data_IF_396158522305
#
_entry.id   IF_396158522305
#
_cell.length_a   1.000
_cell.length_b   1.000
_cell.length_c   1.000
_cell.angle_alpha   90.00
_cell.angle_beta   90.00
_cell.angle_gamma   90.00
#
_symmetry.space_group_name_H-M   'P 1'
#
loop_
_entity.id
_entity.type
_entity.pdbx_description
1 polymer ?
#
# COMPACT_ATOMS: atom_id res chain seq x y z
N UNK A 1 -19.84 16.84 2.71
CA UNK A 1 -18.77 16.01 1.85
C UNK A 1 -18.11 15.51 2.82
N UNK A 2 -17.54 14.26 2.98
CA UNK A 2 -16.41 13.29 4.09
C UNK A 2 -15.45 13.65 3.67
N UNK A 3 -14.02 13.92 4.29
CA UNK A 3 -13.09 13.75 4.16
C UNK A 3 -12.36 12.40 4.39
N UNK A 4 -13.01 11.55 3.33
CA UNK A 4 -11.90 9.87 3.32
C UNK A 4 -10.63 9.97 3.18
N UNK A 5 -9.81 11.21 3.14
CA UNK A 5 -8.41 10.63 2.87
C UNK A 5 -8.05 10.75 4.63
N UNK A 6 -8.28 10.78 5.14
CA UNK A 6 -8.34 11.07 6.64
C UNK A 6 -8.25 9.65 7.30
N UNK A 7 -8.79 8.84 6.84
CA UNK A 7 -9.53 7.83 7.30
C UNK A 7 -8.45 6.29 6.84
N UNK A 8 -8.05 5.39 7.68
CA UNK A 8 -7.28 4.14 7.59
C UNK A 8 -7.76 2.95 6.82
N UNK A 9 -7.32 2.46 5.35
CA UNK A 9 -7.53 1.52 4.64
C UNK A 9 -8.55 0.60 5.28
N UNK A 10 -8.71 0.14 6.63
CA UNK A 10 -9.33 -0.71 7.36
C UNK A 10 -10.79 0.14 7.44
N UNK A 11 -11.14 1.67 7.90
CA UNK A 11 -12.07 2.24 7.80
C UNK A 11 -12.44 2.84 6.76
N UNK A 12 -11.96 2.95 5.63
CA UNK A 12 -12.56 2.67 4.38
C UNK A 12 -12.66 1.62 3.60
N UNK A 13 -12.43 0.45 4.37
CA UNK A 13 -13.06 -0.84 3.34
C UNK A 13 -14.19 -1.63 4.36
N UNK A 14 -14.20 -0.99 5.48
CA UNK A 14 -15.83 -0.76 6.21
C UNK A 14 -16.37 -0.72 5.84
N UNK A 15 -16.43 1.22 5.73
CA UNK A 15 -18.11 2.01 5.06
C UNK A 15 -18.19 1.60 3.58
N UNK A 16 -17.01 0.84 2.84
CA UNK A 16 -17.44 0.52 1.61
C UNK A 16 -18.03 -0.34 1.35
N UNK A 17 -17.84 -1.37 2.60
CA UNK A 17 -18.72 -3.00 2.81
C UNK A 17 -20.29 -2.47 3.09
N UNK A 18 -20.41 -1.68 3.71
CA UNK A 18 -21.57 -0.94 4.69
C UNK A 18 -22.46 -0.57 3.09
N UNK A 19 -21.89 -0.03 1.97
CA UNK A 19 -22.36 0.30 1.00
C UNK A 19 -22.43 -0.46 -0.32
N UNK A 20 -22.03 -2.13 0.05
CA UNK A 20 -21.81 -2.90 -0.99
C UNK A 20 -21.52 -2.53 -2.04
N UNK A 21 -20.24 -1.61 -1.53
CA UNK A 21 -19.39 -1.41 -3.04
C UNK A 21 -17.56 -1.96 -2.69
N UNK A 22 -17.15 -2.23 -4.33
CA UNK A 22 -16.06 -3.09 -3.90
C UNK A 22 -15.02 -2.58 -3.38
N UNK A 23 -14.14 -3.64 -2.54
CA UNK A 23 -13.33 -3.35 -1.32
C UNK A 23 -11.84 -3.18 -1.91
N UNK A 24 -11.90 -3.36 -3.61
CA UNK A 24 -10.57 -3.79 -4.30
C UNK A 24 -10.10 -2.35 -4.59
N UNK A 25 -8.44 -2.43 -4.65
CA UNK A 25 -8.06 -0.96 -5.37
C UNK A 25 -7.08 -0.34 -4.19
N UNK A 26 -6.05 0.47 -4.46
CA UNK A 26 -5.36 1.10 -3.55
C UNK A 26 -6.32 2.68 -2.77
N UNK A 27 -5.56 3.07 -1.91
CA UNK A 27 -6.31 3.98 -0.92
C UNK A 27 -6.79 5.33 -1.24
N UNK A 28 -6.36 5.44 -2.69
CA UNK A 28 -7.47 6.32 -3.11
C UNK A 28 -8.40 5.91 -3.92
N UNK A 29 -8.76 4.79 -4.35
CA UNK A 29 -9.37 4.07 -5.36
C UNK A 29 -10.35 4.23 -4.48
N UNK A 30 -10.29 3.58 -3.34
CA UNK A 30 -11.25 3.21 -2.28
C UNK A 30 -12.32 4.30 -1.68
N UNK A 31 -10.89 5.48 -1.34
CA UNK A 31 -11.19 6.97 -1.04
C UNK A 31 -12.60 7.78 -2.44
N UNK A 32 -11.95 7.24 -3.86
CA UNK A 32 -12.72 7.95 -4.94
C UNK A 32 -14.15 7.65 -4.55
N UNK A 33 -13.99 6.24 -4.91
CA UNK A 33 -15.47 5.18 -4.73
C UNK A 33 -16.29 5.70 -3.51
N UNK A 34 -15.70 5.91 -2.09
CA UNK A 34 -16.72 6.72 -1.86
C UNK A 34 -17.50 7.71 -2.19
N UNK A 35 -16.47 9.28 -2.28
CA UNK A 35 -16.47 10.53 -2.70
C UNK A 35 -17.97 10.30 -4.00
N UNK A 36 -17.48 8.86 -4.74
CA UNK A 36 -18.49 9.24 -5.81
C UNK A 36 -19.82 8.74 -5.72
N UNK A 37 -19.91 7.88 -4.59
CA UNK A 37 -21.10 7.12 -4.16
C UNK A 37 -22.10 8.32 -3.37
N UNK A 38 -21.34 9.11 -2.27
CA UNK A 38 -21.92 10.38 -1.64
C UNK A 38 -22.33 11.81 -2.79
N UNK A 39 -21.38 11.54 -3.68
CA UNK A 39 -21.92 12.42 -4.81
C UNK A 39 -22.94 12.34 -5.49
N UNK A 40 -23.16 11.11 -6.09
CA UNK A 40 -24.07 10.37 -6.74
C UNK A 40 -25.90 10.18 -5.56
N UNK A 41 -25.57 10.25 -4.02
CA UNK A 41 -26.27 10.49 -3.73
C UNK A 41 -27.64 11.61 -3.08
N UNK A 42 -26.14 12.45 -4.01
CA UNK A 42 -26.77 14.08 -3.43
C UNK A 42 -27.67 14.35 -4.40
N UNK A 43 -28.06 14.22 -4.94
CA UNK A 43 -29.74 14.69 -6.13
C UNK A 43 -30.96 13.37 -5.75
N UNK A 44 -31.90 14.06 -5.62
CA UNK A 44 -33.39 13.03 -4.73
C UNK A 44 -34.24 13.47 -6.02
N UNK A 45 -34.38 12.34 -7.20
CA UNK A 45 -36.05 12.18 -7.63
C UNK A 45 -35.86 11.34 -8.42
N UNK A 46 -36.66 10.01 -7.91
CA UNK A 46 -36.87 9.18 -9.42
C UNK A 46 -37.55 7.56 -9.02
N UNK A 47 -38.91 8.01 -8.37
CA UNK A 47 -39.88 6.90 -8.27
C UNK A 47 -40.41 5.90 -9.53
N UNK A 48 -39.77 4.80 -9.41
CA UNK A 48 -40.66 3.46 -10.76
C UNK A 48 -40.76 2.45 -10.73
N UNK A 49 -41.51 1.38 -9.84
CA UNK A 49 -41.84 0.10 -9.85
C UNK A 49 -42.59 -0.08 -10.67
N UNK A 50 -42.62 -1.55 -11.39
CA UNK A 50 -43.64 -2.20 -12.43
C UNK A 50 -43.54 -2.40 -13.47
N UNK A 51 -43.04 -3.53 -14.21
CA UNK A 51 -43.52 -4.23 -15.29
C UNK A 51 -42.59 -4.75 -15.98
N UNK A 52 -42.49 -6.34 -16.28
CA UNK A 52 -42.92 -7.15 -17.19
C UNK A 52 -42.97 -7.14 -18.56
N UNK A 53 -42.78 -8.57 -19.39
CA UNK A 53 -42.88 -8.86 -20.51
C UNK A 53 -42.27 -7.99 -21.51
N UNK A 54 -41.84 -8.63 -22.20
CA UNK A 54 -41.89 -8.84 -23.42
C UNK A 54 -40.64 -10.16 -24.13
N UNK A 55 -41.04 -11.49 -24.35
CA UNK A 55 -40.98 -11.84 -25.27
C UNK A 55 -40.38 -12.05 -26.66
N UNK A 56 -39.29 -12.59 -27.20
CA UNK A 56 -39.67 -13.35 -28.52
C UNK A 56 -39.15 -14.55 -28.67
N UNK A 57 -39.66 -15.41 -28.88
CA UNK A 57 -38.99 -16.71 -29.14
C UNK A 57 -38.46 -16.79 -30.84
N UNK A 58 -37.76 -18.10 -30.93
CA UNK A 58 -37.44 -18.59 -31.93
C UNK A 58 -36.89 -17.29 -33.56
N UNK A 59 -35.39 -18.25 -34.31
CA UNK A 59 -35.20 -19.31 -34.04
C UNK A 59 -33.56 -19.42 -35.41
N UNK A 60 -32.84 -19.64 -34.95
CA UNK A 60 -32.10 -20.55 -35.78
C UNK A 60 -30.91 -21.29 -35.01
N UNK A 61 -30.73 -22.45 -36.06
CA UNK A 61 -29.45 -23.60 -35.04
C UNK A 61 -28.61 -23.38 -36.05
N UNK A 62 -27.36 -23.81 -35.48
CA UNK A 62 -26.68 -25.38 -36.21
C UNK A 62 -24.81 -24.86 -35.72
N UNK A 63 -24.30 -26.13 -35.55
CA UNK A 63 -23.33 -26.07 -35.63
C UNK A 63 -22.15 -25.72 -34.77
N UNK A 64 -21.12 -26.19 -33.68
CA UNK A 64 -21.61 -28.06 -33.42
C UNK A 64 -20.29 -28.42 -32.44
N UNK A 65 -21.17 -29.82 -31.83
CA UNK A 65 -19.86 -30.25 -31.03
C UNK A 65 -18.66 -30.26 -30.09
N UNK A 66 -19.14 -30.29 -28.52
CA UNK A 66 -17.86 -30.85 -27.98
C UNK A 66 -18.73 -31.33 -26.79
N UNK A 67 -18.87 -32.52 -26.40
CA UNK A 67 -19.02 -33.69 -25.36
C UNK A 67 -19.19 -32.81 -23.87
N UNK A 68 -20.18 -33.01 -23.64
CA UNK A 68 -20.39 -33.27 -22.08
C UNK A 68 -19.64 -35.11 -21.51
N UNK A 69 -19.85 -35.09 -19.99
CA UNK A 69 -20.69 -34.60 -19.02
C UNK A 69 -18.89 -33.52 -18.08
N UNK A 70 -19.64 -33.84 -16.50
CA UNK A 70 -20.47 -34.27 -15.61
C UNK A 70 -20.95 -33.02 -14.28
N UNK A 71 -21.62 -33.67 -13.42
CA UNK A 71 -21.87 -33.31 -11.96
C UNK A 71 -20.86 -32.95 -11.30
N UNK A 72 -20.92 -32.01 -10.47
CA UNK A 72 -21.26 -32.77 -8.80
C UNK A 72 -21.11 -31.86 -8.01
N UNK A 73 -22.12 -31.19 -6.90
CA UNK A 73 -22.85 -30.87 -5.25
C UNK A 73 -21.51 -30.22 -4.63
N UNK A 74 -21.92 -29.45 -3.65
CA UNK A 74 -21.73 -28.41 -2.71
C UNK A 74 -21.16 -27.17 -2.60
N UNK A 75 -22.11 -26.17 -1.94
CA UNK A 75 -23.10 -26.45 -1.05
C UNK A 75 -23.83 -25.44 -0.25
N UNK A 76 -24.95 -25.37 0.37
CA UNK A 76 -25.77 -24.82 1.09
C UNK A 76 -25.60 -23.14 1.52
N UNK A 77 -26.71 -22.84 1.95
CA UNK A 77 -27.23 -21.62 3.52
C UNK A 77 -26.42 -22.36 4.07
N UNK A 78 -26.95 -21.04 4.99
CA UNK A 78 -27.31 -19.88 5.22
C UNK A 78 -27.31 -18.30 5.78
N UNK A 79 -28.04 -17.82 5.83
CA UNK A 79 -28.48 -17.23 7.20
C UNK A 79 -27.29 -16.23 7.95
N UNK A 80 -28.16 -15.32 8.92
CA UNK A 80 -29.15 -14.95 9.15
C UNK A 80 -28.64 -13.23 10.14
N UNK A 81 -29.60 -12.83 10.63
CA UNK A 81 -29.35 -11.67 12.09
C UNK A 81 -28.38 -10.71 12.05
N UNK A 82 -28.26 -9.86 12.13
CA UNK A 82 -27.81 -8.64 12.61
C UNK A 82 -27.73 -8.79 14.98
N UNK A 83 -27.55 -8.31 15.70
CA UNK A 83 -27.89 -6.95 15.72
C UNK A 83 -26.98 -6.08 16.11
N UNK A 84 -27.02 -4.75 15.86
CA UNK A 84 -27.01 -2.98 16.24
C UNK A 84 -26.49 -2.56 17.81
N UNK A 85 -26.36 -1.41 17.80
CA UNK A 85 -26.54 -0.37 18.96
C UNK A 85 -24.53 -0.21 19.90
N UNK A 86 -24.68 0.64 19.98
CA UNK A 86 -25.18 2.17 20.29
C UNK A 86 -23.81 3.10 21.03
N UNK A 87 -24.78 4.35 20.57
CA UNK A 87 -24.18 5.40 21.60
C UNK A 87 -22.92 5.80 21.82
N UNK A 88 -22.57 7.53 22.45
CA UNK A 88 -23.04 8.34 21.91
C UNK A 88 -21.85 9.61 22.97
N UNK A 89 -21.51 10.52 22.24
CA UNK A 89 -21.44 11.72 23.46
C UNK A 89 -20.95 12.85 22.62
N UNK A 90 -22.02 14.51 23.00
CA UNK A 90 -21.69 15.84 22.92
C UNK A 90 -20.97 16.13 23.80
N UNK A 91 -20.25 17.38 23.50
CA UNK A 91 -19.75 18.10 24.14
C UNK A 91 -18.80 19.11 23.41
N UNK A 92 -18.39 20.39 22.82
CA UNK A 92 -18.56 21.56 23.50
C UNK A 92 -17.27 22.12 24.00
N UNK A 93 -16.91 23.15 23.37
CA UNK A 93 -16.17 24.31 23.47
C UNK A 93 -14.28 23.60 23.88
N UNK A 94 -13.55 24.71 23.32
CA UNK A 94 -13.10 26.08 23.30
C UNK A 94 -11.86 26.56 22.35
N UNK A 95 -11.74 28.06 22.38
CA UNK A 95 -10.61 28.21 21.83
C UNK A 95 -9.69 28.87 22.67
N UNK A 96 -8.47 28.37 22.94
CA UNK A 96 -8.18 29.19 23.93
C UNK A 96 -6.19 29.31 23.67
N UNK A 97 -6.20 30.39 23.00
CA UNK A 97 -4.97 31.13 23.19
C UNK A 97 -3.41 30.12 23.50
N UNK A 98 -2.82 30.55 22.07
CA UNK A 98 -1.23 29.76 22.19
C UNK A 98 -0.54 30.94 23.06
N UNK A 99 0.10 30.76 24.03
CA UNK A 99 1.10 31.52 25.52
C UNK A 99 1.91 30.78 25.17
N UNK A 100 3.26 31.06 24.74
CA UNK A 100 4.71 30.42 24.77
C UNK A 100 4.88 30.07 25.84
N UNK A 101 5.42 28.87 25.95
CA UNK A 101 6.16 28.17 27.57
C UNK A 101 7.99 27.86 26.76
N UNK A 102 8.61 28.05 26.97
CA UNK A 102 10.35 27.74 26.89
C UNK A 102 10.28 26.74 27.21
N UNK A 103 10.32 25.26 27.39
CA UNK A 103 11.24 24.50 28.00
C UNK A 103 12.48 23.69 26.91
N UNK A 104 13.20 23.84 28.08
CA UNK A 104 14.50 23.99 27.48
C UNK A 104 15.19 22.20 27.23
N UNK A 105 16.00 22.59 26.28
CA UNK A 105 16.50 20.90 25.85
C UNK A 105 17.19 20.09 26.16
N UNK A 106 16.80 19.04 27.33
CA UNK A 106 17.01 18.06 28.22
C UNK A 106 17.81 16.91 27.47
N UNK A 107 18.93 17.17 28.60
CA UNK A 107 20.62 16.19 28.11
C UNK A 107 20.35 14.79 27.39
N UNK A 108 21.04 14.69 26.05
CA UNK A 108 21.17 13.55 25.32
C UNK A 108 21.72 12.32 25.76
N UNK A 109 20.76 11.40 26.34
CA UNK A 109 20.95 10.01 26.57
C UNK A 109 21.51 9.05 25.53
N UNK A 110 22.25 7.85 25.88
CA UNK A 110 23.31 6.92 24.87
C UNK A 110 22.88 6.22 23.67
N UNK A 111 23.92 6.21 22.86
CA UNK A 111 23.79 6.16 21.47
C UNK A 111 23.12 4.71 20.93
N UNK A 112 22.38 4.26 21.19
CA UNK A 112 20.75 3.67 20.24
C UNK A 112 20.95 4.25 18.66
N UNK A 113 21.79 3.30 18.05
CA UNK A 113 21.71 3.75 16.57
C UNK A 113 20.53 5.04 15.93
N UNK A 114 20.75 6.14 16.16
CA UNK A 114 19.68 7.36 15.97
C UNK A 114 19.57 7.28 14.63
N UNK A 115 17.90 6.93 14.32
CA UNK A 115 17.22 7.19 13.03
C UNK A 115 17.77 8.08 12.30
N UNK A 116 18.49 8.61 12.66
CA UNK A 116 19.16 9.88 11.98
C UNK A 116 21.12 9.28 11.32
N UNK A 117 20.95 8.71 12.16
CA UNK A 117 22.16 7.91 11.49
C UNK A 117 22.03 6.37 10.71
N UNK A 118 20.75 5.88 11.11
CA UNK A 118 20.28 4.57 10.69
C UNK A 118 20.46 5.37 9.00
N UNK A 119 19.03 6.37 8.98
CA UNK A 119 18.84 6.95 7.69
C UNK A 119 20.47 7.12 6.53
N UNK A 120 21.31 7.90 7.26
CA UNK A 120 22.87 8.26 6.94
C UNK A 120 23.26 6.72 5.95
N UNK A 121 23.37 5.67 7.06
CA UNK A 121 23.82 4.43 6.60
C UNK A 121 23.03 3.94 5.41
N UNK A 122 22.26 3.93 5.14
CA UNK A 122 21.36 3.74 3.87
C UNK A 122 21.39 4.86 2.77
N UNK A 123 21.69 6.05 3.10
CA UNK A 123 21.66 7.17 1.94
C UNK A 123 22.98 6.42 1.04
N UNK A 124 24.32 6.06 2.15
CA UNK A 124 25.50 5.59 1.44
C UNK A 124 25.76 4.71 0.63
N UNK A 125 24.60 3.66 1.66
CA UNK A 125 24.52 1.74 0.67
C UNK A 125 23.98 2.10 -0.82
N UNK A 126 22.77 3.06 -0.73
CA UNK A 126 22.49 3.92 -1.69
C UNK A 126 22.98 4.13 -2.87
N UNK A 127 23.69 5.05 -2.40
CA UNK A 127 24.71 5.93 -3.38
C UNK A 127 26.10 4.62 -3.43
N UNK A 128 26.64 3.98 -3.28
CA UNK A 128 27.09 2.89 -3.17
C UNK A 128 26.86 1.98 -4.24
N UNK A 129 25.09 1.39 -3.65
CA UNK A 129 24.50 0.82 -5.34
C UNK A 129 24.67 1.54 -6.04
N UNK A 130 24.13 2.79 -6.26
CA UNK A 130 24.68 3.41 -7.41
C UNK A 130 25.73 3.51 -8.82
N UNK A 131 26.50 3.70 -7.61
CA UNK A 131 27.99 3.60 -8.18
C UNK A 131 28.14 1.90 -8.57
N UNK A 132 27.35 1.00 -8.10
CA UNK A 132 27.71 -0.37 -8.69
C UNK A 132 27.03 -0.54 -10.09
N UNK A 133 25.67 0.01 -10.27
CA UNK A 133 25.09 -0.08 -11.15
C UNK A 133 25.14 0.66 -12.31
N UNK A 134 25.71 2.04 -12.19
CA UNK A 134 26.87 2.21 -13.23
C UNK A 134 28.17 1.37 -13.98
N UNK A 135 28.73 0.74 -12.82
CA UNK A 135 29.29 -0.24 -13.63
C UNK A 135 29.07 -1.60 -13.78
N UNK A 136 28.19 -1.95 -13.60
CA UNK A 136 27.55 -3.11 -14.29
C UNK A 136 26.38 -2.82 -15.37
N UNK A 137 26.45 -1.63 -15.64
CA UNK A 137 25.37 -1.31 -16.48
C UNK A 137 23.73 -1.82 -16.12
N UNK A 138 23.75 -2.09 -15.18
CA UNK A 138 22.04 -2.03 -14.30
C UNK A 138 21.53 -1.19 -14.18
N UNK A 139 19.97 -1.04 -14.80
CA UNK A 139 19.40 0.19 -14.81
C UNK A 139 19.09 0.57 -12.78
N UNK A 140 19.57 1.82 -13.00
CA UNK A 140 19.62 2.70 -12.02
C UNK A 140 18.17 3.39 -10.74
N UNK A 141 17.28 2.87 -11.62
CA UNK A 141 15.98 3.95 -11.29
C UNK A 141 15.38 3.56 -9.90
N UNK A 142 15.25 2.17 -9.74
CA UNK A 142 14.81 1.98 -8.15
C UNK A 142 15.63 2.49 -6.93
N UNK A 143 17.17 2.59 -7.47
CA UNK A 143 18.01 2.99 -6.43
C UNK A 143 17.90 4.99 -6.49
N UNK A 144 17.64 4.94 -7.26
CA UNK A 144 17.44 6.66 -7.25
C UNK A 144 16.29 7.11 -6.79
N UNK A 145 15.03 6.74 -6.95
CA UNK A 145 14.16 6.43 -6.45
C UNK A 145 14.05 6.53 -4.69
N UNK A 146 14.24 5.48 -4.51
CA UNK A 146 14.72 5.51 -3.20
C UNK A 146 15.59 6.15 -2.20
N UNK A 147 16.57 6.65 -2.88
CA UNK A 147 17.93 8.00 -2.44
C UNK A 147 16.42 9.05 -2.27
N UNK A 148 15.84 9.50 -3.24
CA UNK A 148 15.29 10.77 -3.51
C UNK A 148 14.06 10.66 -2.08
N UNK A 149 13.35 9.63 -2.02
CA UNK A 149 12.47 9.13 -1.33
C UNK A 149 13.34 9.74 -0.17
N UNK A 150 14.45 8.95 0.29
CA UNK A 150 14.81 9.16 1.93
C UNK A 150 15.39 10.33 2.54
N UNK A 151 15.64 11.14 1.01
CA UNK A 151 16.21 12.58 1.48
C UNK A 151 15.05 13.69 1.55
N UNK A 152 13.93 13.28 1.15
CA UNK A 152 12.64 13.79 1.52
C UNK A 152 11.76 13.85 2.59
N UNK A 153 12.02 12.39 2.67
CA UNK A 153 11.37 11.81 3.74
C UNK A 153 11.30 11.50 4.87
N UNK A 154 12.56 11.16 4.96
CA UNK A 154 13.84 9.92 5.67
C UNK A 154 13.30 8.79 5.45
N UNK A 155 13.69 7.77 6.59
CA UNK A 155 13.43 6.23 6.72
C UNK A 155 11.78 5.96 7.45
N UNK A 156 11.09 5.26 6.19
CA UNK A 156 9.78 5.29 6.79
C UNK A 156 9.69 3.77 7.51
N UNK A 157 10.65 3.08 7.55
CA UNK A 157 10.43 1.56 8.67
C UNK A 157 12.17 1.46 8.68
N UNK A 158 12.20 1.05 9.71
CA UNK A 158 13.89 0.69 10.57
C UNK A 158 14.30 -0.64 10.12
N UNK A 159 13.13 -1.83 9.55
CA UNK A 159 13.85 -2.64 9.06
C UNK A 159 14.02 -2.78 7.85
N UNK A 160 13.10 -1.72 6.79
CA UNK A 160 14.00 -1.54 5.46
C UNK A 160 15.35 -0.92 5.75
N UNK A 161 16.09 -0.17 6.36
CA UNK A 161 17.00 0.17 6.79
C UNK A 161 18.67 -1.44 7.19
N UNK A 162 17.62 -1.99 8.21
CA UNK A 162 18.13 -3.12 8.22
C UNK A 162 18.46 -4.13 7.02
N UNK A 163 17.63 -4.65 5.84
CA UNK A 163 17.90 -5.19 4.75
C UNK A 163 18.78 -4.06 3.66
N UNK A 164 18.60 -3.22 3.41
CA UNK A 164 19.27 -2.83 2.87
C UNK A 164 21.05 -2.42 3.49
N UNK A 165 21.37 -2.26 4.68
CA UNK A 165 23.01 -1.91 5.10
C UNK A 165 23.16 -3.25 5.17
N UNK A 166 22.60 -4.40 6.05
CA UNK A 166 23.02 -5.52 6.21
C UNK A 166 23.18 -6.49 4.71
N UNK A 167 23.23 -5.80 3.76
CA UNK A 167 23.51 -6.69 2.45
C UNK A 167 24.99 -6.63 1.90
N UNK A 168 25.77 -6.34 3.09
CA UNK A 168 27.58 -6.03 2.64
C UNK A 168 28.33 -6.91 1.70
N UNK A 169 28.65 -6.00 0.67
CA UNK A 169 28.98 -6.74 -0.73
C UNK A 169 30.22 -7.80 0.28
N UNK A 170 29.85 -9.16 -0.59
CA UNK A 170 30.46 -10.30 -0.33
C UNK A 170 32.41 -10.18 -0.77
N UNK A 171 33.22 -9.92 0.35
CA UNK A 171 34.08 -9.38 0.13
C UNK A 171 34.76 -10.88 -0.64
N UNK A 172 35.11 -11.41 -1.78
CA UNK A 172 35.74 -12.12 -2.44
C UNK A 172 36.95 -11.41 -2.19
N UNK A 173 37.40 -12.75 -1.39
CA UNK A 173 39.43 -12.72 -0.96
C UNK A 173 39.94 -12.47 -2.46
N UNK A 174 40.61 -11.44 -2.68
CA UNK A 174 41.63 -11.54 -4.53
C UNK A 174 42.00 -12.86 -4.11
N UNK A 175 41.95 -13.35 -4.58
CA UNK A 175 43.37 -14.46 -4.80
C UNK A 175 43.98 -13.54 -5.65
N UNK A 176 45.14 -13.14 -5.39
CA UNK A 176 46.69 -13.30 -5.41
C UNK A 176 47.26 -13.93 -6.69
N UNK A 177 46.67 -13.93 -7.49
CA UNK A 177 47.30 -14.94 -9.25
C UNK A 177 48.47 -14.88 -8.72
N UNK A 178 49.38 -15.43 -8.18
CA UNK A 178 51.00 -15.36 -7.90
C UNK A 178 51.71 -15.65 -9.28
N UNK A 179 52.20 -14.33 -9.41
CA UNK A 179 53.03 -14.41 -10.82
C UNK A 179 54.29 -15.58 -10.74
N UNK A 180 53.95 -16.69 -10.86
CA UNK A 180 55.21 -17.78 -10.98
C UNK A 180 55.62 -17.62 -12.11
N UNK A 181 56.97 -16.71 -12.04
CA UNK A 181 57.63 -16.48 -12.89
C UNK A 181 58.80 -18.04 -13.26
N UNK A 182 57.78 -18.35 -13.86
CA UNK A 182 58.94 -20.25 -14.38
C UNK A 182 59.99 -19.51 -15.07
N UNK A 183 61.27 -19.03 -14.88
CA UNK A 183 62.75 -18.96 -15.43
C UNK A 183 62.64 -20.34 -15.58
N UNK A 184 63.07 -21.25 -17.03
CA UNK A 184 63.16 -21.98 -17.72
C UNK A 184 64.68 -22.26 -18.37
N UNK A 185 65.64 -22.34 -17.99
CA UNK A 185 66.92 -22.79 -18.86
C UNK A 185 66.99 -23.70 -19.78
#
# INVERSE_FOLDING_TARGET
MTDYTKLKVSELKELLKERDLPLSGTKSELVNRLEADDAAKGEPAGDAVSGDATEPAAEDNSTGDSTVPVEAAGGEQPGEEGPSSTADRETAQAETTQAAEVEEPAEPEEPEMSQAEAQQRVIDELEQRLKRHKRFATDPTDTELRLKRIRQFGLADINEAKKLVTFKPAHRKRRVKGNGKKVSA
#
